data_IF_056469280233
#
_entry.id   IF_056469280233
#
_cell.length_a   1.000
_cell.length_b   1.000
_cell.length_c   1.000
_cell.angle_alpha   90.00
_cell.angle_beta   90.00
_cell.angle_gamma   90.00
#
_symmetry.space_group_name_H-M   'P 1'
#
loop_
_entity.id
_entity.type
_entity.pdbx_description
1 polymer ?
#
# COMPACT_ATOMS: atom_id res chain seq x y z
N UNK A 1 25.82 24.79 -36.90
CA UNK A 1 24.44 24.29 -36.54
C UNK A 1 24.53 23.17 -35.15
N UNK A 2 24.18 24.24 -34.40
CA UNK A 2 23.90 23.55 -33.04
C UNK A 2 22.74 23.31 -32.78
N UNK A 3 22.54 21.68 -32.33
CA UNK A 3 21.34 20.90 -32.41
C UNK A 3 20.13 21.63 -31.52
N UNK A 4 18.58 21.24 -31.86
CA UNK A 4 17.97 22.11 -31.47
C UNK A 4 18.00 21.46 -29.82
N UNK A 5 18.08 22.32 -28.46
CA UNK A 5 18.22 22.23 -27.24
C UNK A 5 16.33 21.79 -27.13
N UNK A 6 15.78 20.31 -26.90
CA UNK A 6 14.39 19.55 -26.64
C UNK A 6 14.13 20.50 -25.34
N UNK A 7 13.84 21.73 -24.99
CA UNK A 7 13.33 22.13 -23.63
C UNK A 7 12.32 21.03 -23.31
N UNK A 8 12.58 20.76 -21.88
CA UNK A 8 11.67 19.92 -21.12
C UNK A 8 10.58 20.44 -21.09
N UNK A 9 9.03 20.09 -21.76
CA UNK A 9 8.22 20.56 -22.03
C UNK A 9 7.63 20.33 -20.09
N UNK A 10 7.34 21.69 -19.67
CA UNK A 10 7.00 21.92 -18.00
C UNK A 10 6.06 20.45 -17.54
N UNK A 11 4.82 20.12 -18.40
CA UNK A 11 4.51 18.61 -18.29
C UNK A 11 5.42 17.48 -17.95
N UNK A 12 6.48 17.42 -18.90
CA UNK A 12 6.83 15.95 -18.30
C UNK A 12 7.46 16.10 -16.42
N UNK A 13 8.07 17.18 -16.12
CA UNK A 13 8.50 17.52 -14.78
C UNK A 13 7.37 17.04 -14.07
N UNK A 14 5.86 18.20 -14.29
CA UNK A 14 5.23 17.77 -13.63
C UNK A 14 4.74 16.12 -13.14
N UNK A 15 4.73 15.59 -14.46
CA UNK A 15 3.73 14.40 -14.49
C UNK A 15 5.26 13.22 -13.66
N UNK A 16 6.28 13.29 -13.53
CA UNK A 16 7.50 13.33 -13.22
C UNK A 16 7.46 12.81 -11.31
N UNK A 17 7.27 14.46 -11.16
CA UNK A 17 6.84 14.61 -9.48
C UNK A 17 5.43 14.09 -9.29
N UNK A 18 4.37 14.14 -9.89
CA UNK A 18 3.02 13.65 -9.78
C UNK A 18 3.37 12.12 -9.20
N UNK A 19 4.19 11.07 -10.75
CA UNK A 19 4.94 9.65 -10.21
C UNK A 19 5.31 9.56 -8.50
N UNK A 20 6.17 10.12 -8.84
CA UNK A 20 7.56 10.26 -7.44
C UNK A 20 6.41 10.36 -6.31
N UNK A 21 5.53 11.53 -6.58
CA UNK A 21 4.80 11.56 -5.07
C UNK A 21 3.45 10.35 -4.61
N UNK A 22 3.12 10.03 -5.89
CA UNK A 22 2.20 8.62 -5.76
C UNK A 22 2.89 7.12 -5.36
N UNK A 23 4.14 7.05 -5.47
CA UNK A 23 5.04 5.89 -5.20
C UNK A 23 5.24 6.29 -3.82
N UNK A 24 5.60 7.18 -3.25
CA UNK A 24 6.27 8.05 -1.73
C UNK A 24 4.87 7.52 -1.20
N UNK A 25 3.77 7.78 -1.37
CA UNK A 25 2.14 8.09 -0.67
C UNK A 25 1.90 6.15 -0.68
N UNK A 26 2.57 5.57 -1.78
CA UNK A 26 1.78 4.23 -1.77
C UNK A 26 3.08 3.16 -0.51
N UNK A 27 4.17 3.65 -0.55
CA UNK A 27 5.21 3.35 -0.21
C UNK A 27 5.29 3.72 1.70
N UNK A 28 4.79 4.66 1.87
CA UNK A 28 4.38 5.19 3.22
C UNK A 28 3.09 4.60 3.50
N UNK A 29 2.14 4.35 3.17
CA UNK A 29 1.20 3.58 3.35
C UNK A 29 1.25 2.03 3.98
N UNK A 30 2.01 1.32 2.75
CA UNK A 30 2.65 0.29 3.03
C UNK A 30 3.03 0.32 4.39
N UNK A 31 4.29 0.55 4.49
CA UNK A 31 5.21 0.33 5.84
C UNK A 31 3.94 0.68 6.89
N UNK A 32 3.10 1.72 6.81
CA UNK A 32 2.41 1.92 7.82
C UNK A 32 1.38 0.44 8.16
N UNK A 33 0.90 0.16 7.35
CA UNK A 33 0.03 -0.85 7.40
C UNK A 33 1.02 -2.70 7.71
N UNK A 34 2.11 -2.26 7.02
CA UNK A 34 3.35 -3.78 7.84
C UNK A 34 3.60 -3.25 9.52
N UNK A 35 3.52 -1.95 9.75
CA UNK A 35 3.80 -1.93 11.43
C UNK A 35 2.78 -1.95 12.07
N UNK A 36 1.39 -1.80 11.83
CA UNK A 36 0.33 -2.43 11.95
C UNK A 36 0.19 -3.82 12.05
N UNK A 37 -0.02 -4.59 11.45
CA UNK A 37 0.18 -6.09 11.12
C UNK A 37 1.14 -6.80 11.76
N UNK A 38 2.47 -6.21 12.35
CA UNK A 38 3.80 -6.63 13.58
C UNK A 38 2.86 -6.49 15.03
N UNK A 39 2.48 -4.85 15.30
CA UNK A 39 1.81 -4.64 16.42
C UNK A 39 0.42 -5.82 16.72
N UNK A 40 -0.27 -6.03 15.47
CA UNK A 40 -1.70 -6.59 15.68
C UNK A 40 -0.93 -8.03 16.01
N UNK A 41 0.38 -8.40 15.16
CA UNK A 41 0.61 -9.66 15.60
C UNK A 41 0.97 -9.64 17.03
N UNK A 42 1.72 -8.79 18.05
CA UNK A 42 2.00 -9.09 18.77
C UNK A 42 1.46 -9.27 19.93
N UNK A 43 0.08 -8.25 19.54
CA UNK A 43 -1.56 -8.30 20.61
C UNK A 43 -1.63 -10.20 20.24
N UNK A 44 -1.88 -10.84 19.00
CA UNK A 44 -2.81 -11.77 18.54
C UNK A 44 -1.44 -13.24 19.25
N UNK A 45 -0.36 -13.23 19.44
CA UNK A 45 0.58 -13.90 20.51
C UNK A 45 -0.11 -13.90 21.61
N UNK A 46 -0.29 -12.45 22.70
CA UNK A 46 -0.73 -12.18 24.01
C UNK A 46 -2.00 -12.72 24.04
N UNK A 47 -2.92 -12.49 23.26
CA UNK A 47 -4.52 -13.08 23.04
C UNK A 47 -4.02 -14.57 23.49
N UNK A 48 -3.14 -15.48 22.70
CA UNK A 48 -3.18 -16.82 22.76
C UNK A 48 -2.49 -17.47 24.25
N UNK A 49 -1.70 -16.56 24.60
CA UNK A 49 -0.62 -16.73 26.03
C UNK A 49 -1.74 -16.36 27.03
N UNK A 50 -2.54 -15.54 26.99
CA UNK A 50 -3.39 -14.58 28.12
C UNK A 50 -4.72 -15.23 28.06
N UNK A 51 -5.10 -15.99 27.44
CA UNK A 51 -6.41 -16.35 27.25
C UNK A 51 -7.67 -15.57 27.47
N UNK A 52 -7.64 -14.23 27.05
CA UNK A 52 -8.55 -12.63 27.79
C UNK A 52 -10.00 -13.60 27.31
N UNK A 53 -10.20 -14.55 26.45
CA UNK A 53 -11.63 -14.95 25.89
C UNK A 53 -12.14 -15.90 26.21
N UNK A 54 -11.62 -16.53 27.06
CA UNK A 54 -11.87 -18.04 27.90
C UNK A 54 -11.25 -19.01 26.88
N UNK A 55 -12.74 -20.00 26.34
CA UNK A 55 -12.31 -21.04 25.76
C UNK A 55 -10.72 -20.75 24.72
N UNK A 56 -10.72 -21.71 23.86
CA UNK A 56 -9.22 -22.34 23.06
C UNK A 56 -9.96 -21.25 21.68
N UNK A 57 -11.01 -21.69 21.03
CA UNK A 57 -11.56 -21.24 19.95
C UNK A 57 -12.24 -19.60 19.80
N UNK A 58 -12.78 -18.80 20.47
CA UNK A 58 -12.81 -17.80 20.79
C UNK A 58 -11.06 -16.85 20.77
N UNK A 59 -10.05 -17.48 21.60
CA UNK A 59 -9.01 -16.70 21.57
C UNK A 59 -8.39 -16.93 20.02
N UNK A 60 -8.75 -17.81 19.69
CA UNK A 60 -7.91 -18.05 18.08
C UNK A 60 -9.02 -17.41 17.18
N UNK A 61 -10.27 -16.96 17.50
CA UNK A 61 -11.07 -16.37 16.20
C UNK A 61 -10.83 -14.67 16.61
N UNK A 62 -10.59 -14.61 17.65
CA UNK A 62 -10.30 -12.69 18.24
C UNK A 62 -8.78 -12.89 17.69
N UNK A 63 -7.50 -13.17 18.63
CA UNK A 63 -6.20 -13.02 18.27
C UNK A 63 -5.84 -13.32 17.11
N UNK A 64 -5.57 -14.57 16.12
CA UNK A 64 -5.17 -14.74 15.31
C UNK A 64 -6.41 -14.53 13.62
N UNK A 65 -7.28 -14.93 13.69
CA UNK A 65 -8.12 -14.70 12.86
C UNK A 65 -8.56 -13.59 12.72
N UNK A 66 -8.96 -12.36 13.97
CA UNK A 66 -8.77 -11.22 13.46
C UNK A 66 -7.77 -10.39 12.50
N UNK A 67 -6.12 -10.87 13.07
CA UNK A 67 -4.92 -10.75 12.44
C UNK A 67 -4.89 -11.01 11.06
N UNK A 68 -5.75 -12.48 10.66
CA UNK A 68 -5.68 -12.62 9.36
C UNK A 68 -6.72 -12.05 8.49
N UNK A 69 -8.02 -11.85 8.96
CA UNK A 69 -8.52 -10.70 8.46
C UNK A 69 -7.96 -9.38 7.73
N UNK A 70 -7.50 -8.50 9.22
CA UNK A 70 -6.67 -7.43 9.03
C UNK A 70 -5.61 -7.58 7.79
N UNK A 71 -4.47 -8.25 7.85
CA UNK A 71 -3.93 -9.08 6.53
C UNK A 71 -4.36 -8.65 5.44
N UNK A 72 -5.74 -9.79 5.08
CA UNK A 72 -6.31 -9.92 3.56
C UNK A 72 -7.06 -8.70 3.48
N UNK A 73 -7.48 -7.61 4.40
CA UNK A 73 -8.16 -6.11 3.89
C UNK A 73 -7.17 -4.92 3.90
N UNK A 74 -6.30 -5.21 4.48
CA UNK A 74 -5.33 -4.15 4.18
C UNK A 74 -3.98 -4.69 2.86
N UNK A 75 -4.03 -6.24 2.55
CA UNK A 75 -3.77 -6.22 0.86
C UNK A 75 -4.33 -5.71 0.10
N UNK A 76 -6.03 -5.94 0.18
CA UNK A 76 -6.69 -5.66 -1.13
C UNK A 76 -6.72 -3.98 -0.69
N UNK A 77 -6.72 -3.04 0.04
CA UNK A 77 -6.04 -1.91 0.45
C UNK A 77 -4.88 -1.24 -0.71
N UNK A 78 -3.73 -1.96 -0.08
CA UNK A 78 -2.64 -1.42 -0.91
C UNK A 78 -2.56 -1.88 -2.29
N UNK A 79 -3.51 -2.99 -2.81
CA UNK A 79 -3.85 -3.14 -4.54
C UNK A 79 -4.78 -2.23 -4.90
N UNK A 80 -5.96 -2.00 -4.30
CA UNK A 80 -6.61 -1.46 -4.78
C UNK A 80 -5.97 0.69 -4.83
N UNK A 81 -5.21 1.14 -3.81
CA UNK A 81 -4.29 2.49 -3.87
C UNK A 81 -3.12 2.30 -5.27
N UNK A 82 -2.56 0.88 -5.26
CA UNK A 82 -1.82 0.60 -6.49
C UNK A 82 -2.35 1.09 -7.40
N UNK A 83 -3.53 0.88 -8.09
CA UNK A 83 -3.79 0.17 -9.35
C UNK A 83 -4.68 1.83 -9.54
N UNK A 84 -5.32 2.72 -8.56
CA UNK A 84 -5.50 4.27 -8.89
C UNK A 84 -4.74 4.96 -8.67
N UNK A 85 -3.49 4.75 -7.86
CA UNK A 85 -1.96 5.45 -8.41
C UNK A 85 -1.46 6.00 -8.94
N UNK A 86 -0.49 4.24 -9.38
CA UNK A 86 0.04 4.07 -10.39
C UNK A 86 -0.39 3.49 -11.74
N UNK A 87 -1.19 2.64 -11.41
CA UNK A 87 -1.55 1.85 -12.74
C UNK A 87 -2.62 2.74 -13.97
N UNK A 88 -3.70 3.18 -13.43
CA UNK A 88 -4.66 3.79 -14.03
C UNK A 88 -3.82 5.19 -14.53
N UNK A 89 -2.75 5.97 -14.45
CA UNK A 89 -2.04 6.82 -15.00
C UNK A 89 -1.06 6.40 -15.65
N UNK A 90 -0.67 5.08 -15.60
CA UNK A 90 0.38 4.20 -16.48
C UNK A 90 -0.24 4.27 -17.86
N UNK A 91 -1.20 3.53 -17.57
CA UNK A 91 -2.42 3.28 -18.91
C UNK A 91 -2.60 4.43 -19.83
N UNK A 92 -3.03 5.51 -18.64
CA UNK A 92 -3.60 6.93 -19.78
C UNK A 92 -2.13 7.88 -20.06
N UNK A 93 -1.08 7.67 -19.32
CA UNK A 93 0.17 8.10 -20.72
C UNK A 93 0.60 7.03 -21.49
N UNK A 94 0.43 6.07 -21.60
CA UNK A 94 0.62 5.09 -22.82
C UNK A 94 -0.08 5.43 -24.00
N UNK A 95 -1.58 5.29 -23.44
CA UNK A 95 -2.51 5.79 -24.82
C UNK A 95 -2.10 7.51 -25.52
N UNK A 96 -1.58 8.09 -24.68
CA UNK A 96 -1.25 9.69 -25.58
C UNK A 96 0.19 9.48 -26.53
N UNK A 97 0.87 8.25 -26.51
CA UNK A 97 1.62 8.19 -27.87
C UNK A 97 2.01 7.30 -28.69
N UNK A 98 0.11 6.66 -28.55
CA UNK A 98 -0.42 5.76 -30.05
C UNK A 98 -1.68 6.79 -30.94
#
# INVERSE_FOLDING_TARGET
MTPPQHKPTNNHERISKSRVLNAFILTLLTVLIFLLLIYHFIWAVQVMMYKPYGNLLNNIVYGPGTLIANAGLSSKLIKYVNTKLVEDKIEADYKKYI
#
